data_IF_186835784181
#
_entry.id   IF_186835784181
#
_cell.length_a   1.000
_cell.length_b   1.000
_cell.length_c   1.000
_cell.angle_alpha   90.00
_cell.angle_beta   90.00
_cell.angle_gamma   90.00
#
_symmetry.space_group_name_H-M   'P 1'
#
loop_
_entity.id
_entity.type
_entity.pdbx_description
1 polymer ?
#
# COMPACT_ATOMS: atom_id res chain seq x y z
N UNK A 1 -13.79 2.46 5.31
CA UNK A 1 -15.09 2.57 5.62
C UNK A 1 -15.96 2.60 3.79
N UNK A 2 -15.70 2.76 2.80
CA UNK A 2 -15.94 1.94 1.61
C UNK A 2 -16.50 0.77 1.17
N UNK A 3 -15.86 0.11 1.91
CA UNK A 3 -16.24 -1.86 1.91
C UNK A 3 -16.90 -3.05 3.15
N UNK A 4 -17.22 -1.40 4.45
CA UNK A 4 -18.29 -2.38 5.20
C UNK A 4 -19.59 -2.39 4.71
N UNK A 5 -20.00 -4.27 4.74
CA UNK A 5 -20.89 -5.03 4.84
C UNK A 5 -21.20 -4.86 3.19
N UNK A 6 -20.31 -4.75 2.21
CA UNK A 6 -19.98 -5.03 0.93
C UNK A 6 -20.63 -6.09 0.38
N UNK A 7 -20.61 -7.28 1.21
CA UNK A 7 -20.92 -8.59 0.69
C UNK A 7 -21.83 -8.71 2.03
N UNK A 8 -23.13 -8.11 1.84
CA UNK A 8 -24.48 -8.25 2.51
C UNK A 8 -25.50 -9.22 1.93
N UNK A 9 -26.74 -9.29 2.40
CA UNK A 9 -27.68 -10.16 1.77
C UNK A 9 -28.20 -10.30 0.51
N UNK A 10 -27.95 -9.11 -0.34
CA UNK A 10 -27.91 -8.67 -1.49
C UNK A 10 -27.29 -9.52 -2.64
N UNK A 11 -26.05 -9.56 -2.24
CA UNK A 11 -24.93 -10.06 -2.81
C UNK A 11 -24.41 -11.20 -2.34
N UNK A 12 -24.88 -12.05 -1.89
CA UNK A 12 -24.76 -13.31 -0.84
C UNK A 12 -25.74 -14.12 -1.80
N UNK A 13 -27.23 -13.26 -1.88
CA UNK A 13 -28.22 -13.72 -3.05
C UNK A 13 -28.28 -14.05 -4.55
N UNK A 14 -27.31 -13.05 -4.81
CA UNK A 14 -26.85 -12.97 -6.12
C UNK A 14 -25.69 -14.23 -6.56
N UNK A 15 -25.02 -14.77 -5.57
CA UNK A 15 -24.34 -15.70 -5.67
C UNK A 15 -24.47 -17.14 -6.63
N UNK A 16 -23.69 -17.84 -6.97
CA UNK A 16 -24.24 -19.12 -7.95
C UNK A 16 -24.50 -20.24 -6.58
N UNK A 17 -25.74 -20.58 -6.51
CA UNK A 17 -26.49 -22.05 -5.68
C UNK A 17 -24.96 -23.16 -5.53
N UNK A 18 -24.86 -23.02 -4.37
CA UNK A 18 -23.58 -23.97 -4.34
C UNK A 18 -22.11 -23.26 -3.93
N UNK A 19 -21.74 -22.07 -4.07
CA UNK A 19 -20.91 -21.37 -3.55
C UNK A 19 -20.40 -21.15 -2.58
N UNK A 20 -18.97 -21.56 -2.28
CA UNK A 20 -18.05 -21.34 -1.36
C UNK A 20 -17.81 -19.51 -1.07
N UNK A 21 -17.84 -19.16 0.25
CA UNK A 21 -17.57 -18.06 0.47
C UNK A 21 -16.26 -17.65 1.58
N UNK A 22 -15.48 -17.42 0.91
CA UNK A 22 -14.09 -17.64 1.62
C UNK A 22 -13.91 -15.57 2.34
N UNK A 23 -13.75 -15.13 3.61
CA UNK A 23 -13.13 -14.37 4.04
C UNK A 23 -12.11 -14.35 5.20
N UNK A 24 -10.54 -13.72 4.47
CA UNK A 24 -9.65 -13.53 5.01
C UNK A 24 -9.14 -11.81 4.93
N UNK A 25 -10.26 -11.14 4.80
CA UNK A 25 -9.75 -9.86 4.41
C UNK A 25 -10.40 -9.13 5.89
N UNK A 26 -11.37 -8.51 5.85
CA UNK A 26 -11.78 -7.90 7.24
C UNK A 26 -12.89 -8.45 7.57
N UNK A 27 -13.27 -8.42 9.16
CA UNK A 27 -14.71 -9.07 9.41
C UNK A 27 -15.57 -8.01 8.97
N UNK A 28 -15.43 -6.59 8.57
CA UNK A 28 -16.35 -5.49 8.32
C UNK A 28 -17.44 -5.63 6.66
N UNK A 29 -16.57 -6.49 6.29
CA UNK A 29 -16.80 -6.84 4.56
C UNK A 29 -17.81 -7.75 4.52
N UNK A 30 -17.81 -8.53 4.99
CA UNK A 30 -19.15 -9.70 5.45
C UNK A 30 -20.31 -9.94 6.21
N UNK A 31 -21.35 -9.18 5.97
CA UNK A 31 -22.52 -9.00 7.11
C UNK A 31 -22.83 -11.10 7.46
N UNK A 32 -22.57 -11.36 8.72
CA UNK A 32 -22.37 -13.04 9.01
C UNK A 32 -23.96 -13.28 9.05
N UNK A 33 -24.50 -13.12 9.67
CA UNK A 33 -26.39 -13.07 9.71
C UNK A 33 -26.63 -13.53 8.47
N UNK A 34 -26.91 -12.71 6.94
CA UNK A 34 -27.14 -13.24 5.99
C UNK A 34 -25.84 -14.17 5.24
N UNK A 35 -24.90 -14.56 5.56
CA UNK A 35 -24.09 -15.94 5.33
C UNK A 35 -24.58 -17.21 5.97
N UNK A 36 -24.99 -16.68 7.44
CA UNK A 36 -25.41 -18.50 7.94
C UNK A 36 -26.51 -18.75 7.61
N UNK A 37 -27.39 -17.82 7.65
CA UNK A 37 -28.66 -17.76 7.10
C UNK A 37 -28.38 -18.73 5.63
N UNK A 38 -27.92 -18.37 4.35
CA UNK A 38 -27.94 -18.94 3.12
C UNK A 38 -26.86 -20.23 2.94
N UNK A 39 -25.86 -20.51 4.12
CA UNK A 39 -25.37 -21.67 3.87
C UNK A 39 -26.73 -22.66 4.90
N UNK A 40 -27.51 -22.29 5.66
CA UNK A 40 -28.60 -23.06 6.71
C UNK A 40 -29.43 -23.37 5.91
N UNK A 41 -29.68 -22.50 4.71
CA UNK A 41 -31.20 -23.11 3.68
C UNK A 41 -30.06 -23.71 2.44
N UNK A 42 -29.29 -23.98 2.55
CA UNK A 42 -28.42 -24.66 1.25
C UNK A 42 -28.32 -24.27 0.07
N UNK A 43 -28.28 -22.37 0.31
CA UNK A 43 -27.99 -21.92 -1.08
C UNK A 43 -26.44 -21.55 -1.26
N UNK A 44 -25.94 -21.36 -0.42
CA UNK A 44 -23.93 -21.34 -0.22
C UNK A 44 -23.78 -23.17 0.48
N UNK A 45 -22.63 -23.65 -0.37
CA UNK A 45 -22.27 -25.31 -0.09
C UNK A 45 -21.54 -24.97 1.53
N UNK A 46 -21.20 -23.71 1.78
CA UNK A 46 -20.32 -23.19 2.90
C UNK A 46 -19.29 -21.95 2.92
N UNK A 47 -18.64 -21.73 3.75
CA UNK A 47 -17.83 -20.82 4.17
C UNK A 47 -16.23 -21.03 5.00
N UNK A 48 -15.19 -20.27 4.74
CA UNK A 48 -14.21 -20.36 5.50
C UNK A 48 -14.02 -19.07 6.05
N UNK A 49 -13.94 -18.51 7.31
CA UNK A 49 -13.65 -17.16 7.63
C UNK A 49 -12.55 -17.02 8.70
N UNK A 50 -11.80 -15.89 8.55
CA UNK A 50 -10.80 -16.06 9.50
C UNK A 50 -10.64 -14.44 10.67
N UNK A 51 -11.85 -13.83 9.75
CA UNK A 51 -11.76 -12.58 10.55
C UNK A 51 -13.77 -12.13 10.74
N UNK A 52 -13.55 -11.63 11.59
CA UNK A 52 -15.10 -11.26 12.55
C UNK A 52 -15.33 -10.18 12.21
N UNK A 53 -16.46 -9.37 12.69
CA UNK A 53 -17.28 -8.00 12.70
C UNK A 53 -17.00 -7.96 14.53
N UNK A 54 -16.93 -9.04 15.41
CA UNK A 54 -16.28 -8.63 16.59
C UNK A 54 -15.68 -9.93 17.06
N UNK A 55 -14.21 -9.67 17.26
CA UNK A 55 -13.93 -10.35 17.59
C UNK A 55 -13.29 -10.78 19.47
N UNK A 56 -13.20 -11.97 19.81
CA UNK A 56 -12.54 -11.90 21.41
C UNK A 56 -11.13 -10.78 21.68
N UNK A 57 -11.11 -10.10 22.95
CA UNK A 57 -9.88 -9.37 23.16
C UNK A 57 -8.70 -10.37 23.46
N UNK A 58 -9.68 -11.54 24.29
CA UNK A 58 -8.20 -12.28 24.70
C UNK A 58 -8.99 -14.01 24.66
N UNK A 59 -7.64 -14.86 25.43
CA UNK A 59 -8.55 -15.76 26.16
C UNK A 59 -9.71 -16.64 26.38
N UNK A 60 -10.06 -15.63 27.23
CA UNK A 60 -11.18 -15.68 28.19
C UNK A 60 -12.28 -15.56 28.04
N UNK A 61 -12.99 -14.39 26.64
CA UNK A 61 -13.84 -14.12 26.19
C UNK A 61 -14.46 -15.83 25.28
N UNK A 62 -15.73 -15.63 25.38
CA UNK A 62 -16.31 -16.80 24.55
C UNK A 62 -16.57 -16.40 23.16
N UNK A 63 -16.25 -16.75 21.91
CA UNK A 63 -16.47 -16.40 20.92
C UNK A 63 -17.59 -16.78 20.14
N UNK A 64 -18.64 -15.67 19.83
CA UNK A 64 -20.04 -15.94 19.46
C UNK A 64 -20.29 -15.64 17.89
N UNK A 65 -20.85 -16.51 17.44
CA UNK A 65 -20.90 -16.17 16.23
C UNK A 65 -22.21 -17.26 15.50
N UNK A 66 -23.05 -17.44 14.50
CA UNK A 66 -24.60 -17.65 14.05
C UNK A 66 -23.86 -18.43 12.99
N UNK A 67 -22.50 -18.43 12.80
CA UNK A 67 -21.70 -19.84 12.06
C UNK A 67 -21.00 -21.21 12.85
N UNK A 68 -21.01 -20.77 14.03
CA UNK A 68 -20.61 -21.74 15.22
C UNK A 68 -21.62 -22.85 14.93
N UNK A 69 -20.95 -24.51 14.95
CA UNK A 69 -21.87 -25.84 14.74
C UNK A 69 -22.56 -25.72 13.37
N UNK A 70 -22.21 -24.72 12.44
CA UNK A 70 -22.17 -25.07 10.96
C UNK A 70 -21.23 -26.23 10.46
N UNK A 71 -21.59 -27.29 10.39
CA UNK A 71 -20.54 -28.64 9.77
C UNK A 71 -20.09 -28.52 8.29
N UNK A 72 -20.76 -27.50 7.28
CA UNK A 72 -19.84 -26.82 6.20
C UNK A 72 -18.72 -25.22 6.23
N UNK A 73 -18.49 -25.10 7.53
CA UNK A 73 -18.19 -23.66 7.92
C UNK A 73 -16.61 -24.34 8.38
N UNK A 74 -15.69 -23.46 7.71
CA UNK A 74 -14.13 -23.25 8.39
C UNK A 74 -13.85 -22.12 9.42
N UNK A 75 -13.90 -22.08 10.67
CA UNK A 75 -13.75 -20.64 11.69
C UNK A 75 -12.50 -20.83 11.73
N UNK A 76 -11.30 -20.19 12.02
CA UNK A 76 -9.84 -19.66 11.82
C UNK A 76 -10.23 -18.33 12.58
N UNK A 77 -8.56 -18.21 13.84
CA UNK A 77 -8.73 -17.47 14.75
C UNK A 77 -8.07 -16.52 14.50
N UNK A 78 -7.92 -15.69 13.61
CA UNK A 78 -7.35 -14.36 13.24
C UNK A 78 -5.61 -14.73 13.59
N UNK A 79 -5.13 -15.19 13.54
CA UNK A 79 -3.80 -15.47 14.08
C UNK A 79 -2.28 -15.31 13.35
N UNK A 80 -2.38 -14.95 11.82
CA UNK A 80 -1.84 -14.85 10.76
C UNK A 80 -0.48 -13.91 11.12
N UNK A 81 -0.99 -12.47 11.75
CA UNK A 81 -0.65 -11.70 11.94
C UNK A 81 0.59 -11.45 13.23
N UNK A 82 0.01 -12.65 14.22
CA UNK A 82 0.21 -12.32 15.83
C UNK A 82 0.90 -13.60 15.98
N UNK A 83 1.02 -14.55 15.54
CA UNK A 83 2.15 -14.99 16.11
C UNK A 83 3.72 -14.45 16.17
N UNK A 84 4.49 -14.97 17.21
CA UNK A 84 5.53 -14.35 17.43
C UNK A 84 6.75 -14.09 16.20
N UNK A 85 6.61 -15.39 15.08
CA UNK A 85 7.99 -15.39 13.97
C UNK A 85 6.60 -14.34 12.53
N UNK A 86 5.48 -14.38 13.19
CA UNK A 86 4.95 -13.22 12.17
C UNK A 86 5.59 -12.14 12.22
N UNK A 87 5.12 -11.49 13.23
CA UNK A 87 5.29 -10.05 13.95
C UNK A 87 7.04 -9.93 13.68
N UNK A 88 8.32 -11.21 14.11
CA UNK A 88 9.18 -10.48 13.88
C UNK A 88 9.61 -10.51 12.20
N UNK A 89 9.11 -11.65 11.17
CA UNK A 89 9.04 -11.23 9.86
C UNK A 89 8.38 -10.03 9.39
N UNK A 90 7.56 -9.65 9.84
CA UNK A 90 6.39 -8.52 9.52
C UNK A 90 7.72 -7.13 9.92
N UNK A 91 8.60 -7.20 11.51
CA UNK A 91 9.31 -6.33 11.76
C UNK A 91 10.65 -6.42 10.53
N UNK A 92 10.86 -7.31 9.91
CA UNK A 92 12.24 -7.04 9.45
C UNK A 92 11.35 -7.01 7.94
N UNK A 93 11.00 -7.19 7.05
CA UNK A 93 10.27 -6.44 6.12
C UNK A 93 9.86 -5.60 6.23
N UNK A 94 9.35 -4.20 7.07
CA UNK A 94 8.39 -3.10 6.70
C UNK A 94 10.13 -2.81 7.12
N UNK A 95 10.81 -2.65 8.19
CA UNK A 95 12.21 -2.12 8.22
C UNK A 95 12.99 -2.31 7.02
N UNK A 96 13.13 -3.42 6.06
CA UNK A 96 14.16 -3.33 4.62
C UNK A 96 13.56 -2.38 3.98
N UNK A 97 12.00 -2.19 3.92
CA UNK A 97 11.16 -0.98 2.82
C UNK A 97 11.52 0.15 3.27
N UNK A 98 11.39 0.28 4.51
CA UNK A 98 11.54 1.61 4.95
C UNK A 98 13.09 2.35 4.88
N UNK A 99 14.36 1.14 5.23
CA UNK A 99 15.43 1.27 5.01
C UNK A 99 15.61 1.46 3.59
N UNK A 100 15.03 1.20 2.27
CA UNK A 100 15.56 0.81 0.64
C UNK A 100 14.15 2.59 0.55
N UNK A 101 13.42 2.58 0.57
CA UNK A 101 13.28 4.22 0.67
C UNK A 101 14.13 5.07 0.84
N UNK A 102 14.39 4.77 2.26
CA UNK A 102 15.59 5.67 3.28
C UNK A 102 16.72 6.41 2.20
N UNK A 103 17.55 5.07 1.52
CA UNK A 103 18.29 4.65 0.83
C UNK A 103 18.11 5.13 -0.67
N UNK A 104 17.24 5.27 -1.36
CA UNK A 104 17.60 5.61 -2.53
C UNK A 104 16.09 5.59 -3.32
N UNK A 105 14.95 5.71 -2.33
CA UNK A 105 13.38 6.49 -3.38
C UNK A 105 12.76 5.05 -3.40
N UNK A 106 12.94 3.70 -3.40
CA UNK A 106 12.19 2.80 -3.58
C UNK A 106 10.80 2.49 -2.84
N UNK A 107 10.12 2.71 -3.99
CA UNK A 107 8.64 2.77 -3.18
C UNK A 107 7.46 1.57 -3.47
N UNK A 108 8.22 -0.02 -3.58
CA UNK A 108 7.93 -1.26 -4.06
C UNK A 108 6.85 -1.56 -2.89
N UNK A 109 5.36 -2.13 -3.46
CA UNK A 109 4.64 -2.61 -2.66
C UNK A 109 3.83 -1.66 -1.87
N UNK A 110 3.94 -0.24 -2.52
CA UNK A 110 3.32 1.34 -1.72
C UNK A 110 2.00 0.71 -2.23
N UNK A 111 0.13 0.69 -1.10
CA UNK A 111 -0.78 0.95 -1.58
C UNK A 111 -1.10 2.00 -1.85
N UNK A 112 -0.68 3.05 -1.30
CA UNK A 112 -1.67 4.99 -1.51
C UNK A 112 -0.27 5.60 -1.86
N UNK A 113 0.64 5.33 -2.58
CA UNK A 113 1.69 6.22 -3.41
C UNK A 113 2.13 5.65 -4.67
N UNK A 114 2.67 5.78 -5.37
CA UNK A 114 3.00 5.51 -6.90
C UNK A 114 4.11 4.36 -6.61
N UNK A 115 3.78 3.28 -6.97
CA UNK A 115 5.08 2.32 -7.17
C UNK A 115 6.22 2.39 -8.10
N UNK A 116 7.51 2.49 -7.81
CA UNK A 116 8.63 2.74 -8.24
C UNK A 116 9.54 1.90 -7.80
N UNK A 117 10.28 1.00 -8.48
CA UNK A 117 11.60 0.01 -8.46
C UNK A 117 12.44 0.71 -8.68
N UNK A 118 13.67 1.34 -8.24
CA UNK A 118 14.82 2.13 -8.26
C UNK A 118 16.43 1.47 -8.35
N UNK A 119 17.21 1.56 -9.04
CA UNK A 119 18.44 1.08 -9.20
C UNK A 119 19.20 1.56 -8.19
N UNK A 120 20.51 1.39 -7.58
CA UNK A 120 21.07 1.69 -7.08
C UNK A 120 22.01 3.10 -7.44
N UNK A 121 22.03 4.08 -6.59
CA UNK A 121 22.76 5.06 -7.61
C UNK A 121 24.42 5.61 -6.96
N UNK A 122 25.29 4.84 -6.93
CA UNK A 122 26.97 5.34 -7.04
C UNK A 122 26.61 6.33 -7.23
N UNK A 123 27.63 7.42 -7.16
CA UNK A 123 28.21 8.43 -7.12
C UNK A 123 27.34 9.73 -8.04
N UNK A 124 26.23 9.47 -7.64
CA UNK A 124 25.29 10.42 -8.47
C UNK A 124 24.36 10.68 -7.49
N UNK A 125 23.57 12.09 -7.02
CA UNK A 125 22.63 12.64 -6.29
C UNK A 125 21.30 12.56 -7.16
N UNK A 126 20.49 11.83 -6.08
CA UNK A 126 19.17 11.48 -6.27
C UNK A 126 18.06 12.76 -5.83
N UNK A 127 17.46 13.03 -6.66
CA UNK A 127 16.42 14.21 -6.31
C UNK A 127 14.86 13.16 -6.03
N UNK A 128 14.18 13.45 -5.19
CA UNK A 128 12.65 12.70 -4.99
C UNK A 128 11.76 13.93 -5.22
N UNK A 129 11.18 13.97 -5.89
CA UNK A 129 10.33 14.83 -6.33
C UNK A 129 8.66 14.48 -6.12
N UNK A 130 8.00 14.94 -5.36
CA UNK A 130 6.30 14.79 -5.20
C UNK A 130 5.35 16.00 -5.47
N UNK A 131 4.60 15.69 -6.70
CA UNK A 131 3.77 16.57 -7.19
C UNK A 131 1.90 15.90 -7.35
N UNK A 132 1.07 16.82 -7.75
CA UNK A 132 0.32 16.75 -8.10
C UNK A 132 0.09 16.56 -9.49
N UNK A 133 -0.65 15.19 -10.03
CA UNK A 133 -0.66 14.67 -10.80
C UNK A 133 -1.43 15.61 -12.13
N UNK A 134 -0.52 16.53 -12.43
CA UNK A 134 -1.22 16.91 -13.77
C UNK A 134 -0.60 17.90 -14.78
N UNK A 135 -0.61 18.09 -15.59
CA UNK A 135 0.11 18.25 -17.26
C UNK A 135 1.10 19.18 -17.21
N UNK A 136 2.59 19.15 -17.71
CA UNK A 136 3.30 20.12 -17.47
C UNK A 136 4.12 20.59 -16.29
N UNK A 137 4.23 19.56 -15.10
CA UNK A 137 4.99 19.68 -13.98
C UNK A 137 6.49 19.12 -14.18
N UNK A 138 6.03 18.10 -14.63
CA UNK A 138 7.63 17.53 -14.94
C UNK A 138 8.55 18.18 -16.30
N UNK A 139 7.56 19.34 -17.13
CA UNK A 139 8.27 19.75 -18.61
C UNK A 139 9.32 20.75 -17.38
N UNK A 140 8.66 21.56 -16.05
CA UNK A 140 8.75 22.62 -15.12
C UNK A 140 10.36 22.25 -14.57
N UNK A 141 10.04 21.13 -14.13
CA UNK A 141 11.25 20.58 -13.55
C UNK A 141 12.38 20.08 -14.73
N UNK A 142 12.18 19.35 -15.74
CA UNK A 142 13.48 19.52 -16.61
C UNK A 142 13.90 20.94 -16.99
N UNK A 143 12.82 22.20 -17.06
CA UNK A 143 13.52 23.26 -17.90
C UNK A 143 14.39 23.72 -16.10
N UNK A 144 13.93 24.06 -15.17
CA UNK A 144 15.09 24.60 -13.78
C UNK A 144 16.29 23.62 -14.07
N UNK A 145 16.18 22.19 -14.17
CA UNK A 145 17.46 21.30 -13.98
C UNK A 145 18.35 21.86 -15.34
N UNK A 146 17.77 22.15 -16.20
CA UNK A 146 18.34 22.80 -17.82
C UNK A 146 18.69 24.59 -17.34
N UNK A 147 17.85 24.92 -17.02
CA UNK A 147 18.66 26.40 -16.75
C UNK A 147 19.65 26.30 -16.12
N UNK A 148 19.27 25.75 -14.70
CA UNK A 148 20.60 25.52 -13.89
C UNK A 148 22.27 25.24 -13.96
N UNK A 149 22.42 24.17 -15.86
CA UNK A 149 23.03 23.51 -16.43
C UNK A 149 23.43 22.36 -15.51
N UNK A 150 22.58 21.16 -15.25
CA UNK A 150 22.25 20.16 -14.59
C UNK A 150 21.82 19.31 -15.55
N UNK A 151 23.07 18.42 -15.74
CA UNK A 151 22.78 17.30 -16.44
C UNK A 151 21.57 16.26 -15.81
N UNK A 152 20.70 15.27 -16.59
CA UNK A 152 20.10 14.25 -15.91
C UNK A 152 20.35 13.30 -16.34
N UNK A 153 21.13 12.19 -15.32
CA UNK A 153 21.55 10.91 -16.14
C UNK A 153 21.01 9.93 -15.91
N UNK A 154 19.61 10.15 -15.15
CA UNK A 154 18.68 9.14 -15.29
C UNK A 154 17.02 9.79 -14.34
N UNK A 155 15.91 9.43 -14.87
CA UNK A 155 14.50 10.17 -14.45
C UNK A 155 13.55 8.47 -14.48
N UNK A 156 13.19 8.85 -13.25
CA UNK A 156 11.65 7.66 -13.35
C UNK A 156 10.48 8.44 -12.70
N UNK A 157 9.37 8.34 -13.23
CA UNK A 157 8.40 9.05 -13.03
C UNK A 157 7.29 7.47 -12.68
N UNK A 158 6.12 8.04 -12.22
CA UNK A 158 4.93 7.24 -11.92
C UNK A 158 4.08 7.75 -11.00
N UNK A 159 2.83 7.49 -11.48
CA UNK A 159 1.93 8.42 -11.42
C UNK A 159 0.84 7.92 -10.72
N UNK A 160 -0.13 8.16 -9.97
CA UNK A 160 -1.62 7.40 -9.57
C UNK A 160 -3.00 8.65 -10.37
N UNK A 161 -3.90 8.27 -9.73
CA UNK A 161 -4.95 9.54 -9.70
C UNK A 161 -4.32 11.26 -9.75
N UNK A 162 -3.58 11.26 -8.07
CA UNK A 162 -3.62 12.64 -7.55
C UNK A 162 -1.76 12.67 -7.63
N UNK A 163 -1.12 12.09 -7.56
CA UNK A 163 0.08 12.22 -7.10
C UNK A 163 1.15 11.76 -8.78
N UNK A 164 2.26 12.47 -9.03
CA UNK A 164 3.22 12.05 -9.05
C UNK A 164 4.37 12.17 -8.54
N UNK A 165 5.20 10.77 -8.66
CA UNK A 165 6.48 10.63 -8.15
C UNK A 165 7.18 10.75 -8.95
N UNK A 166 8.55 11.49 -9.39
CA UNK A 166 9.60 11.37 -10.08
C UNK A 166 10.61 11.69 -9.32
N UNK A 167 11.78 10.68 -9.78
CA UNK A 167 12.77 10.37 -8.94
C UNK A 167 14.00 10.78 -10.37
N UNK A 168 15.25 11.39 -9.79
CA UNK A 168 16.05 12.33 -10.70
C UNK A 168 17.32 11.61 -10.26
N UNK A 169 18.18 11.27 -11.39
CA UNK A 169 19.84 11.21 -11.19
C UNK A 169 20.35 12.13 -12.07
N UNK A 170 21.72 12.54 -11.17
CA UNK A 170 22.06 14.10 -11.97
C UNK A 170 23.61 13.67 -11.24
N UNK A 171 24.44 13.82 -12.35
CA UNK A 171 26.03 13.92 -12.62
C UNK A 171 26.66 14.66 -11.29
N UNK A 172 26.07 16.25 -11.09
CA UNK A 172 26.70 16.64 -10.05
C UNK A 172 25.87 17.30 -8.90
N UNK A 173 26.98 17.49 -8.22
CA UNK A 173 26.44 18.56 -6.89
C UNK A 173 25.17 19.84 -7.66
N UNK A 174 24.36 20.15 -7.36
CA UNK A 174 23.28 21.26 -7.82
C UNK A 174 23.61 22.33 -6.44
N UNK A 175 23.68 23.47 -6.70
CA UNK A 175 23.41 24.62 -6.02
C UNK A 175 21.91 24.67 -4.98
N UNK A 176 22.31 25.42 -3.73
CA UNK A 176 20.85 25.36 -2.96
C UNK A 176 19.81 26.56 -4.15
N UNK A 177 20.41 27.08 -4.96
CA UNK A 177 19.20 28.02 -5.90
C UNK A 177 18.73 26.91 -6.87
N UNK A 178 19.34 25.73 -7.28
CA UNK A 178 18.58 25.41 -8.10
C UNK A 178 17.38 24.50 -7.30
N UNK A 179 17.94 24.00 -5.92
CA UNK A 179 16.95 23.20 -5.28
C UNK A 179 15.93 23.99 -4.30
N UNK A 180 16.33 25.22 -4.46
CA UNK A 180 14.98 26.13 -4.37
C UNK A 180 13.84 26.87 -5.62
N UNK A 181 14.88 26.65 -6.64
CA UNK A 181 13.73 27.02 -8.12
C UNK A 181 13.05 25.57 -8.20
N UNK A 182 13.23 24.58 -7.68
CA UNK A 182 12.91 22.87 -7.54
C UNK A 182 11.88 23.28 -6.95
N UNK A 183 11.78 23.72 -5.37
CA UNK A 183 10.74 24.01 -4.98
C UNK A 183 9.13 25.13 -4.87
N UNK A 184 9.94 25.53 -5.80
CA UNK A 184 8.50 26.78 -6.40
C UNK A 184 7.95 26.44 -7.60
N UNK A 185 8.38 25.05 -8.20
CA UNK A 185 7.49 24.44 -9.27
C UNK A 185 6.43 24.45 -8.43
N UNK A 186 5.35 24.61 -9.08
CA UNK A 186 3.69 25.04 -9.32
C UNK A 186 3.71 23.25 -9.06
N UNK A 187 2.64 23.16 -8.16
CA UNK A 187 2.21 21.69 -7.92
C UNK A 187 3.14 20.99 -7.31
N UNK A 188 4.25 21.49 -6.50
CA UNK A 188 4.88 20.58 -6.03
C UNK A 188 4.65 20.55 -4.31
N UNK A 189 4.44 19.02 -4.10
CA UNK A 189 4.32 18.50 -2.68
C UNK A 189 5.48 18.49 -1.47
N UNK A 190 6.27 17.63 -1.94
CA UNK A 190 7.55 17.67 -1.71
C UNK A 190 8.43 17.46 -2.57
N UNK A 191 9.90 17.68 -1.62
CA UNK A 191 11.04 17.51 -2.24
C UNK A 191 11.91 17.13 -1.27
N UNK A 192 12.87 15.84 -1.79
CA UNK A 192 13.74 15.13 -0.73
C UNK A 192 15.18 14.85 -1.86
N UNK A 193 16.41 15.29 -0.99
CA UNK A 193 17.77 15.35 -1.32
C UNK A 193 18.09 13.75 -0.79
N UNK A 194 18.64 12.66 -1.66
CA UNK A 194 19.56 11.59 -1.04
C UNK A 194 20.86 11.90 -1.95
N UNK A 195 21.38 11.92 -0.76
CA UNK A 195 23.18 12.13 -1.33
C UNK A 195 23.58 11.03 -1.37
N UNK A 196 24.75 10.93 -2.65
CA UNK A 196 25.98 9.39 -2.29
C UNK A 196 26.71 9.88 -1.43
N UNK A 197 26.77 8.76 -0.03
CA UNK A 197 27.97 8.96 1.07
C UNK A 197 29.32 9.64 0.12
N UNK A 198 29.72 10.83 0.25
CA UNK A 198 31.11 10.92 0.44
C UNK A 198 31.42 10.55 1.23
N UNK A 199 32.34 9.33 0.38
CA UNK A 199 33.20 8.64 1.23
C UNK A 199 34.16 9.68 1.92
N UNK A 200 34.40 9.98 3.10
CA UNK A 200 35.37 10.99 4.29
C UNK A 200 36.76 10.00 4.40
#
# INVERSE_FOLDING_TARGET
ASTRWMIGAKEIAAMKDGAILINAARGSVVEIEPLADAIKAGKLNGAAIDVFPVEPKGNDEEFQSPLRGLDNVILTPHIGGSTLEAQENIGIEVSEKLITYSDNGTTVTSVNFPEVALPAHPDKHRLLHIHDNVPGVLSQINRVLSENGINISGQYLQTNDKVGYVVIDVDKAYGPQALEALRQVEHTLKIRVLYSAQNS
#
